data_IF_654271928443
#
_entry.id   IF_654271928443
#
_cell.length_a   1.000
_cell.length_b   1.000
_cell.length_c   1.000
_cell.angle_alpha   90.00
_cell.angle_beta   90.00
_cell.angle_gamma   90.00
#
_symmetry.space_group_name_H-M   'P 1'
#
loop_
_entity.id
_entity.type
_entity.pdbx_description
1 polymer ?
#
# COMPACT_ATOMS: atom_id res chain seq x y z
N UNK A 1 -14.00 43.85 -16.37
CA UNK A 1 -14.85 43.12 -15.46
C UNK A 1 -14.88 41.69 -16.06
N UNK A 2 -14.56 41.23 -16.68
CA UNK A 2 -14.42 39.66 -16.70
C UNK A 2 -13.23 38.87 -15.99
N UNK A 3 -12.28 39.71 -15.84
CA UNK A 3 -11.10 38.45 -15.31
C UNK A 3 -11.59 38.18 -13.84
N UNK A 4 -12.11 38.66 -13.19
CA UNK A 4 -11.96 38.70 -11.79
C UNK A 4 -12.78 37.64 -11.70
N UNK A 5 -13.99 37.77 -11.91
CA UNK A 5 -14.62 35.82 -11.58
C UNK A 5 -14.26 34.65 -12.44
N UNK A 6 -13.58 34.69 -12.95
CA UNK A 6 -12.46 33.85 -13.87
C UNK A 6 -11.27 33.55 -12.92
N UNK A 7 -10.74 34.37 -11.96
CA UNK A 7 -9.44 34.29 -11.00
C UNK A 7 -9.94 33.99 -9.96
N UNK A 8 -11.46 34.10 -9.78
CA UNK A 8 -11.79 33.30 -8.41
C UNK A 8 -12.28 31.85 -8.74
N UNK A 9 -12.67 31.87 -9.38
CA UNK A 9 -12.94 30.42 -10.13
C UNK A 9 -11.72 29.86 -10.04
N UNK A 10 -10.46 30.27 -10.88
CA UNK A 10 -9.39 29.82 -10.52
C UNK A 10 -8.90 29.27 -9.36
N UNK A 11 -8.88 30.44 -8.17
CA UNK A 11 -8.44 29.75 -7.03
C UNK A 11 -9.23 29.27 -6.47
N UNK A 12 -10.17 28.92 -6.84
CA UNK A 12 -11.43 27.70 -6.18
C UNK A 12 -10.68 26.16 -6.27
N UNK A 13 -10.92 26.53 -8.01
CA UNK A 13 -10.36 24.90 -8.31
C UNK A 13 -8.78 24.76 -7.57
N UNK A 14 -7.64 25.57 -7.54
CA UNK A 14 -6.62 25.09 -6.93
C UNK A 14 -6.74 25.13 -5.09
N UNK A 15 -7.53 26.02 -4.91
CA UNK A 15 -8.06 25.84 -3.42
C UNK A 15 -8.56 24.29 -2.82
N UNK A 16 -9.23 23.17 -3.38
CA UNK A 16 -9.75 22.49 -3.42
C UNK A 16 -9.27 21.23 -3.37
N UNK A 17 -8.35 20.59 -4.26
CA UNK A 17 -7.10 20.18 -3.88
C UNK A 17 -6.55 20.11 -2.79
N UNK A 18 -6.12 21.18 -2.24
CA UNK A 18 -5.11 21.72 -0.84
C UNK A 18 -5.85 21.76 0.30
N UNK A 19 -7.42 22.05 0.36
CA UNK A 19 -7.94 21.52 0.87
C UNK A 19 -8.17 19.98 1.38
N UNK A 20 -8.79 19.39 0.43
CA UNK A 20 -8.89 17.84 0.58
C UNK A 20 -6.81 17.28 1.15
N UNK A 21 -5.98 17.44 0.49
CA UNK A 21 -4.83 17.01 0.79
C UNK A 21 -4.59 17.42 2.56
N UNK A 22 -4.88 18.55 2.99
CA UNK A 22 -5.09 19.19 4.25
C UNK A 22 -5.91 18.41 4.88
N UNK A 23 -7.47 17.90 4.90
CA UNK A 23 -7.99 16.74 5.06
C UNK A 23 -7.82 15.59 5.71
N UNK A 24 -7.17 14.95 4.32
CA UNK A 24 -6.37 13.84 4.49
C UNK A 24 -5.17 13.43 5.45
N UNK A 25 -4.44 14.42 5.35
CA UNK A 25 -2.94 14.38 6.25
C UNK A 25 -3.83 14.88 7.69
N UNK A 26 -4.34 15.26 7.67
CA UNK A 26 -5.67 15.24 9.76
C UNK A 26 -6.03 14.28 9.96
N UNK A 27 -7.18 13.41 8.61
CA UNK A 27 -7.31 11.84 8.82
C UNK A 27 -6.31 10.99 9.43
N UNK A 28 -5.44 11.01 8.33
CA UNK A 28 -3.66 9.54 8.64
C UNK A 28 -3.11 10.62 9.56
N UNK A 29 -3.12 12.02 10.65
CA UNK A 29 -2.80 11.78 11.66
C UNK A 29 -3.53 11.60 12.97
N UNK A 30 -4.65 11.50 12.78
CA UNK A 30 -5.71 11.38 14.08
C UNK A 30 -5.47 9.67 14.34
N UNK A 31 -5.31 9.10 12.67
CA UNK A 31 -5.31 7.60 13.12
C UNK A 31 -3.95 7.20 13.42
N UNK A 32 -2.68 7.80 13.42
CA UNK A 32 -1.25 7.57 14.17
C UNK A 32 -1.63 7.67 15.33
N UNK A 33 -2.54 9.29 15.74
CA UNK A 33 -2.38 9.48 17.42
C UNK A 33 -3.87 8.44 18.21
N UNK A 34 -4.37 7.79 17.57
CA UNK A 34 -4.92 6.64 18.02
C UNK A 34 -3.83 5.58 17.78
N UNK A 35 -3.21 5.05 17.31
CA UNK A 35 -2.08 4.02 17.93
C UNK A 35 -1.32 4.34 18.57
N UNK A 36 -1.42 5.90 19.65
CA UNK A 36 -0.38 6.10 20.67
C UNK A 36 0.84 6.62 20.03
N UNK A 37 0.40 7.03 18.93
CA UNK A 37 1.96 7.81 18.77
C UNK A 37 1.81 9.58 19.13
N UNK A 38 2.88 10.28 19.43
CA UNK A 38 2.92 11.38 19.86
C UNK A 38 2.61 11.99 18.54
N UNK A 39 2.14 13.57 18.27
CA UNK A 39 1.78 13.94 17.33
C UNK A 39 3.21 14.72 16.51
N UNK A 40 4.40 14.27 16.83
CA UNK A 40 5.74 15.30 16.73
C UNK A 40 5.84 14.08 16.00
N UNK A 41 6.42 12.44 16.51
CA UNK A 41 6.53 11.84 15.82
C UNK A 41 5.41 11.13 14.28
N UNK A 42 4.31 11.45 14.67
CA UNK A 42 3.34 10.84 13.53
C UNK A 42 3.68 11.96 12.20
N UNK A 43 4.20 13.13 12.17
CA UNK A 43 4.53 13.86 11.27
C UNK A 43 5.80 13.45 10.58
N UNK A 44 6.41 13.06 11.15
CA UNK A 44 7.87 12.68 11.12
C UNK A 44 7.71 11.11 10.18
N UNK A 45 7.03 9.83 10.88
CA UNK A 45 6.47 8.87 10.44
C UNK A 45 6.04 8.92 9.27
N UNK A 46 5.04 9.84 8.87
CA UNK A 46 4.18 9.54 7.33
C UNK A 46 5.50 10.45 6.16
N UNK A 47 6.10 11.47 7.04
CA UNK A 47 7.25 11.98 5.91
C UNK A 47 8.26 10.86 5.32
N UNK A 48 9.02 9.80 6.56
CA UNK A 48 9.79 8.80 6.26
C UNK A 48 8.91 7.63 5.56
N UNK A 49 7.56 7.37 5.46
CA UNK A 49 6.96 6.63 4.76
C UNK A 49 6.91 6.98 3.66
N UNK A 50 6.20 8.31 3.29
CA UNK A 50 6.69 8.49 1.58
C UNK A 50 7.73 9.05 0.91
N UNK A 51 8.88 9.07 1.65
CA UNK A 51 10.22 9.28 1.33
C UNK A 51 10.93 7.95 1.48
N UNK A 52 10.74 6.88 2.02
CA UNK A 52 11.20 5.81 2.04
C UNK A 52 10.31 5.06 0.93
N UNK A 53 8.84 5.78 0.55
CA UNK A 53 8.15 4.72 -1.07
C UNK A 53 8.62 5.22 -2.04
N UNK A 54 9.89 5.87 -2.38
CA UNK A 54 11.17 5.41 -3.31
C UNK A 54 11.68 4.72 -3.44
N UNK A 55 12.09 4.21 -2.06
CA UNK A 55 13.63 3.45 -1.92
C UNK A 55 12.84 1.81 -1.99
N UNK A 56 13.47 1.30 -2.67
CA UNK A 56 12.90 -0.34 -2.77
C UNK A 56 14.55 -1.07 -2.32
N UNK A 57 14.51 -1.53 -1.77
CA UNK A 57 15.68 -2.87 -1.32
C UNK A 57 15.61 -3.89 -2.04
N UNK A 58 16.49 -4.14 -2.68
CA UNK A 58 16.48 -5.47 -3.50
C UNK A 58 16.58 -6.64 -2.80
N UNK A 59 15.75 -7.95 -3.11
CA UNK A 59 15.60 -9.02 -2.35
C UNK A 59 16.56 -10.34 -3.21
N UNK A 60 17.24 -10.70 -3.10
CA UNK A 60 17.86 -11.56 -4.28
C UNK A 60 18.60 -10.92 -5.51
N UNK A 61 19.11 -11.71 -6.68
CA UNK A 61 19.73 -11.49 -7.50
C UNK A 61 18.49 -11.32 -8.69
N UNK A 62 19.01 -10.43 -9.27
CA UNK A 62 18.23 -10.54 -10.15
C UNK A 62 17.89 -10.79 -11.58
N UNK A 63 17.16 -11.21 -12.43
CA UNK A 63 17.57 -12.01 -13.51
C UNK A 63 16.73 -11.51 -14.97
N UNK A 64 17.30 -11.40 -15.84
CA UNK A 64 17.03 -10.88 -17.27
C UNK A 64 16.17 -11.43 -17.98
N UNK A 65 14.68 -11.04 -18.19
CA UNK A 65 13.76 -12.16 -18.96
C UNK A 65 13.89 -11.40 -20.07
N UNK A 66 13.97 -12.12 -20.93
CA UNK A 66 13.69 -11.73 -22.49
C UNK A 66 12.00 -11.15 -22.92
N UNK A 67 11.53 -10.57 -23.18
CA UNK A 67 9.77 -10.28 -23.38
C UNK A 67 9.32 -9.57 -24.86
N UNK A 68 8.77 -10.45 -25.49
CA UNK A 68 8.51 -10.08 -26.44
C UNK A 68 6.59 -8.87 -26.63
N UNK A 69 7.71 -7.20 -26.70
CA UNK A 69 6.28 -6.81 -26.93
C UNK A 69 5.76 -6.34 -28.30
N UNK A 70 4.61 -6.56 -28.59
CA UNK A 70 3.78 -6.77 -29.89
C UNK A 70 3.15 -5.26 -29.77
N UNK A 71 3.71 -4.16 -30.50
CA UNK A 71 3.16 -3.33 -31.08
C UNK A 71 2.31 -3.35 -32.31
N UNK A 72 1.04 -2.30 -32.09
CA UNK A 72 0.49 -2.37 -33.42
C UNK A 72 -0.07 -3.52 -34.32
N UNK A 73 -1.27 -4.45 -33.36
CA UNK A 73 -2.21 -5.13 -33.52
C UNK A 73 -1.16 -6.16 -33.87
N UNK A 74 0.23 -6.27 -33.83
CA UNK A 74 0.80 -7.79 -33.54
C UNK A 74 1.77 -7.83 -34.92
N UNK A 75 1.81 -6.17 -35.35
CA UNK A 75 2.95 -6.74 -37.04
C UNK A 75 4.31 -6.07 -36.05
N UNK A 76 4.56 -5.56 -35.36
CA UNK A 76 6.18 -5.48 -34.59
C UNK A 76 6.36 -6.23 -33.93
N UNK A 77 7.31 -6.96 -33.23
CA UNK A 77 7.41 -7.44 -32.04
C UNK A 77 8.58 -6.64 -31.71
N UNK A 78 8.76 -6.52 -30.61
CA UNK A 78 10.14 -5.52 -30.30
C UNK A 78 10.82 -6.83 -29.08
N UNK A 79 11.57 -7.18 -28.85
CA UNK A 79 12.47 -7.74 -27.95
C UNK A 79 12.95 -6.68 -26.71
N UNK A 80 12.24 -7.05 -25.86
CA UNK A 80 12.73 -6.45 -24.50
C UNK A 80 13.48 -7.02 -23.37
N UNK A 81 14.28 -6.61 -22.89
CA UNK A 81 15.44 -6.71 -21.81
C UNK A 81 14.26 -6.59 -20.59
N UNK A 82 13.74 -7.35 -19.69
CA UNK A 82 13.37 -7.16 -18.10
C UNK A 82 13.65 -7.26 -16.99
N UNK A 83 14.44 -6.62 -16.15
CA UNK A 83 14.89 -7.08 -15.21
C UNK A 83 13.75 -7.50 -14.27
N UNK A 84 13.86 -8.98 -14.02
CA UNK A 84 12.77 -9.95 -13.55
C UNK A 84 14.02 -9.53 -11.31
N UNK A 85 12.92 -9.42 -10.68
CA UNK A 85 13.38 -9.53 -8.97
C UNK A 85 12.50 -9.27 -8.65
N UNK A 86 12.49 -9.18 -7.19
CA UNK A 86 11.97 -8.92 -5.94
C UNK A 86 12.87 -7.94 -5.44
N UNK A 87 11.59 -6.89 -4.73
CA UNK A 87 12.15 -5.80 -4.17
C UNK A 87 11.32 -5.35 -2.60
N UNK A 88 12.04 -4.81 -1.51
CA UNK A 88 11.01 -4.60 -0.26
C UNK A 88 10.93 -2.99 -0.31
N UNK A 89 9.86 -2.83 -0.70
CA UNK A 89 9.62 -0.86 -0.40
C UNK A 89 9.39 -0.51 0.92
N UNK A 90 10.55 0.45 1.20
CA UNK A 90 11.02 0.84 3.06
C UNK A 90 9.96 1.83 3.43
N UNK A 91 8.73 2.36 2.49
CA UNK A 91 7.99 3.35 3.05
C UNK A 91 6.53 2.63 3.10
N UNK A 92 6.34 1.42 2.30
CA UNK A 92 4.95 0.60 2.18
C UNK A 92 5.28 -0.25 2.44
N UNK A 93 6.22 -0.89 3.20
CA UNK A 93 6.60 -2.28 3.96
C UNK A 93 7.14 -2.43 5.36
N UNK A 94 8.43 -1.94 4.86
CA UNK A 94 9.55 -1.77 5.82
C UNK A 94 8.95 -1.31 7.02
N UNK A 95 8.59 0.25 7.12
CA UNK A 95 8.25 1.29 8.27
C UNK A 95 6.62 0.55 8.68
N UNK A 96 5.78 0.40 7.63
CA UNK A 96 4.41 -0.18 8.03
C UNK A 96 4.81 -1.76 9.18
N UNK A 97 5.57 -2.52 8.70
CA UNK A 97 6.03 -4.05 9.13
C UNK A 97 6.30 -3.63 10.69
N UNK A 98 7.67 -2.91 10.84
CA UNK A 98 8.13 -2.40 12.03
C UNK A 98 6.97 -1.80 13.08
N UNK A 99 6.20 -0.85 12.36
CA UNK A 99 5.16 -0.16 13.43
C UNK A 99 4.02 -1.37 13.97
N UNK A 100 4.11 -2.34 12.72
CA UNK A 100 3.02 -3.33 13.12
C UNK A 100 3.61 -4.35 14.22
N UNK A 101 5.02 -4.86 14.05
CA UNK A 101 5.58 -5.64 14.66
C UNK A 101 5.52 -5.21 16.48
N UNK A 102 5.85 -3.69 16.49
CA UNK A 102 5.67 -2.92 17.75
C UNK A 102 4.14 -3.17 18.09
N UNK A 103 3.35 -2.96 17.97
CA UNK A 103 1.64 -3.19 17.66
C UNK A 103 1.54 -4.42 18.23
N UNK A 104 2.15 -5.27 17.71
CA UNK A 104 1.54 -6.70 18.26
C UNK A 104 1.93 -6.94 19.84
N UNK A 105 2.57 -6.48 20.18
CA UNK A 105 2.65 -6.26 21.66
C UNK A 105 1.52 -5.51 22.69
N UNK A 106 1.25 -4.65 22.35
CA UNK A 106 0.05 -3.65 22.55
C UNK A 106 -1.87 -4.40 22.35
N UNK A 107 -1.50 -5.37 21.62
CA UNK A 107 -3.16 -5.79 21.42
C UNK A 107 -3.68 -7.30 21.64
N UNK A 108 -4.85 -7.63 21.82
CA UNK A 108 -5.54 -8.95 22.15
C UNK A 108 -4.83 -9.66 20.94
N UNK A 109 -3.62 -10.47 21.04
CA UNK A 109 -2.97 -11.43 19.73
C UNK A 109 -3.67 -12.35 19.19
N UNK A 110 -4.36 -13.43 19.52
CA UNK A 110 -5.37 -14.35 19.32
C UNK A 110 -6.27 -13.54 18.20
N UNK A 111 -7.05 -12.87 19.02
CA UNK A 111 -8.35 -11.58 17.93
C UNK A 111 -7.54 -11.21 17.01
N UNK A 112 -6.46 -10.54 17.04
CA UNK A 112 -5.58 -10.11 15.95
C UNK A 112 -5.55 -10.97 14.68
N UNK A 113 -4.69 -11.97 15.25
CA UNK A 113 -4.41 -12.87 14.29
C UNK A 113 -5.40 -13.55 13.21
N UNK A 114 -6.10 -13.74 14.10
CA UNK A 114 -7.66 -14.04 13.31
C UNK A 114 -7.90 -12.89 12.32
N UNK A 115 -8.08 -11.70 12.67
CA UNK A 115 -7.94 -10.26 11.96
C UNK A 115 -7.10 -10.42 10.42
N UNK A 116 -5.79 -10.78 10.75
CA UNK A 116 -4.44 -10.88 9.80
C UNK A 116 -5.31 -12.00 9.28
N UNK A 117 -5.46 -13.06 9.69
CA UNK A 117 -5.85 -14.12 8.76
C UNK A 117 -7.01 -13.78 7.81
N UNK A 118 -7.80 -12.99 8.35
CA UNK A 118 -9.09 -12.79 7.33
C UNK A 118 -8.28 -11.49 6.05
N UNK A 119 -8.00 -11.05 6.44
CA UNK A 119 -7.22 -10.18 5.60
C UNK A 119 -6.11 -10.34 4.81
N UNK A 120 -5.99 -11.26 5.38
CA UNK A 120 -4.73 -11.93 3.69
C UNK A 120 -5.95 -12.40 3.10
N UNK A 121 -6.57 -13.62 3.49
CA UNK A 121 -8.04 -14.08 2.80
C UNK A 121 -8.23 -13.19 1.53
N UNK A 122 -9.25 -11.76 1.86
CA UNK A 122 -10.03 -10.64 1.23
C UNK A 122 -8.92 -10.02 0.49
N UNK A 123 -7.41 -10.14 0.96
CA UNK A 123 -6.52 -9.19 0.31
C UNK A 123 -6.01 -10.11 -0.75
N UNK A 124 -5.97 -11.40 -0.79
CA UNK A 124 -5.58 -12.28 -1.90
C UNK A 124 -6.78 -12.63 -2.53
N UNK A 125 -7.69 -12.43 -2.37
CA UNK A 125 -9.01 -12.64 -3.24
C UNK A 125 -9.08 -11.41 -4.35
N UNK A 126 -9.14 -9.97 -3.69
CA UNK A 126 -8.82 -9.07 -4.40
C UNK A 126 -7.95 -8.43 -5.02
N UNK A 127 -6.72 -9.21 -4.82
CA UNK A 127 -5.46 -8.70 -5.46
C UNK A 127 -5.61 -9.44 -6.91
N UNK A 128 -5.00 -8.67 -7.98
CA UNK A 128 -5.36 -9.67 -9.04
C UNK A 128 -3.50 -8.72 -9.47
N UNK A 129 -3.18 -10.16 -10.63
CA UNK A 129 -1.82 -10.10 -11.24
C UNK A 129 -2.21 -9.13 -12.64
N UNK A 130 -1.17 -8.02 -12.94
CA UNK A 130 -1.71 -7.60 -14.04
C UNK A 130 -0.31 -7.79 -14.89
N UNK A 131 -0.04 -8.07 -16.14
CA UNK A 131 0.91 -7.46 -16.89
C UNK A 131 1.68 -7.10 -17.09
N UNK A 132 3.13 -6.35 -16.82
CA UNK A 132 3.55 -5.27 -16.99
C UNK A 132 3.42 -4.18 -15.60
N UNK A 133 2.48 -4.22 -14.83
CA UNK A 133 2.17 -3.57 -13.58
C UNK A 133 2.32 -4.44 -11.97
N UNK A 134 2.57 -5.54 -12.30
CA UNK A 134 2.48 -6.39 -11.21
C UNK A 134 1.36 -6.45 -10.28
N UNK A 135 1.26 -6.69 -9.02
CA UNK A 135 0.18 -6.88 -8.23
C UNK A 135 -0.58 -5.37 -8.20
N UNK A 136 -1.84 -5.51 -8.24
CA UNK A 136 -3.08 -4.46 -8.28
C UNK A 136 -3.91 -5.15 -7.25
N UNK A 137 -4.54 -4.02 -5.95
CA UNK A 137 -5.50 -4.01 -5.31
C UNK A 137 -6.38 -2.96 -5.17
N UNK A 138 -7.67 -3.17 -4.59
CA UNK A 138 -8.35 -1.46 -4.41
C UNK A 138 -8.04 -0.90 -3.44
N UNK A 139 -8.05 -0.19 -3.90
CA UNK A 139 -7.24 0.94 -2.58
C UNK A 139 -8.08 1.09 -1.20
N UNK A 140 -9.38 1.61 -1.32
CA UNK A 140 -10.21 1.81 -0.07
C UNK A 140 -11.28 0.15 0.15
N UNK A 141 -10.85 -0.54 -0.38
CA UNK A 141 -11.36 -2.03 0.36
C UNK A 141 -11.07 -2.73 1.35
N UNK A 142 -9.52 -2.81 1.59
CA UNK A 142 -8.48 -3.67 2.56
C UNK A 142 -9.04 -2.64 3.69
N UNK A 143 -8.67 -1.09 3.95
CA UNK A 143 -8.99 -0.29 5.28
C UNK A 143 -9.97 -0.72 5.56
N UNK A 144 -11.20 -0.76 4.92
CA UNK A 144 -12.63 -1.28 6.09
C UNK A 144 -12.89 -2.50 6.05
N UNK A 145 -12.41 -3.55 5.60
CA UNK A 145 -12.60 -4.76 6.19
C UNK A 145 -11.63 -4.96 7.02
N UNK A 146 -10.00 -3.97 7.14
CA UNK A 146 -9.10 -4.37 8.63
C UNK A 146 -10.33 -3.24 9.42
N UNK A 147 -10.15 -2.68 9.37
CA UNK A 147 -11.59 -1.80 10.47
C UNK A 147 -12.84 -2.74 10.86
N UNK A 148 -13.11 -3.23 9.67
CA UNK A 148 -14.48 -4.19 10.59
C UNK A 148 -13.92 -5.26 11.57
N UNK A 149 -13.43 -5.87 10.55
CA UNK A 149 -12.06 -7.26 11.82
C UNK A 149 -12.12 -7.05 13.03
N UNK A 150 -11.29 -5.54 13.25
CA UNK A 150 -10.73 -4.94 14.31
C UNK A 150 -11.61 -5.23 15.04
N UNK A 151 -12.95 -4.52 14.87
CA UNK A 151 -13.79 -3.77 15.23
C UNK A 151 -14.56 -4.65 16.29
N UNK A 152 -14.86 -6.55 15.31
CA UNK A 152 -16.05 -6.82 15.49
C UNK A 152 -15.08 -7.90 16.41
N UNK A 153 -13.45 -7.95 16.34
CA UNK A 153 -12.86 -9.27 17.43
C UNK A 153 -12.08 -8.73 18.09
N UNK A 154 -11.76 -6.90 18.52
CA UNK A 154 -10.92 -6.84 19.09
C UNK A 154 -10.85 -5.19 19.31
N UNK A 155 -12.16 -5.18 19.89
CA UNK A 155 -12.89 -3.92 20.06
C UNK A 155 -12.38 -2.94 20.81
N UNK A 156 -11.74 -3.40 21.85
CA UNK A 156 -10.79 -2.80 22.92
C UNK A 156 -9.50 -1.86 22.62
N UNK A 157 -8.91 -2.49 21.49
CA UNK A 157 -7.97 -1.84 20.90
C UNK A 157 -7.81 -1.99 19.11
N UNK A 158 -9.27 -1.91 19.04
CA UNK A 158 -9.52 -2.00 17.36
C UNK A 158 -9.02 -0.75 16.37
N UNK A 159 -8.27 0.04 16.85
CA UNK A 159 -7.26 1.06 15.99
C UNK A 159 -6.06 -0.18 15.59
N UNK A 160 -5.56 -0.28 17.18
CA UNK A 160 -4.40 -0.82 16.55
C UNK A 160 -4.44 -2.41 15.92
N UNK A 161 -5.60 -2.71 16.42
CA UNK A 161 -5.64 -3.90 15.06
C UNK A 161 -5.70 -4.26 13.96
N UNK A 162 -6.95 -2.60 14.16
CA UNK A 162 -6.95 -2.88 12.35
C UNK A 162 -5.43 -2.29 11.84
N UNK A 163 -4.86 -1.85 12.64
CA UNK A 163 -3.61 -1.46 11.29
C UNK A 163 -2.96 -2.65 11.32
N UNK A 164 -2.49 -3.59 12.42
CA UNK A 164 -1.57 -4.68 12.15
C UNK A 164 -2.53 -5.54 11.16
N UNK A 165 -3.93 -5.53 11.36
CA UNK A 165 -4.12 -6.42 10.06
C UNK A 165 -4.31 -6.18 9.34
N UNK A 166 -4.61 -4.67 8.72
CA UNK A 166 -4.44 -4.33 7.44
C UNK A 166 -3.04 -4.59 6.57
N UNK A 167 -2.15 -3.72 7.26
CA UNK A 167 -0.98 -4.11 7.24
C UNK A 167 -0.38 -5.75 6.86
N UNK A 168 -0.13 -6.26 7.62
CA UNK A 168 0.15 -7.64 7.80
C UNK A 168 -0.71 -8.58 6.45
N UNK A 169 -2.21 -8.52 6.77
CA UNK A 169 -2.79 -8.87 6.03
C UNK A 169 -2.56 -9.03 4.73
N UNK A 170 -2.46 -7.20 4.21
CA UNK A 170 -2.18 -7.04 2.74
C UNK A 170 -0.82 -7.13 2.09
N UNK A 171 0.59 -7.16 2.92
CA UNK A 171 1.21 -7.66 2.10
C UNK A 171 1.92 -9.13 2.36
N UNK A 172 1.20 -9.93 3.11
CA UNK A 172 0.90 -11.59 2.89
C UNK A 172 -0.05 -12.13 2.04
N UNK A 173 -1.30 -11.42 1.96
CA UNK A 173 -2.74 -11.53 0.48
C UNK A 173 -2.02 -11.08 -0.44
N UNK A 174 -2.21 -9.90 -0.98
CA UNK A 174 -1.62 -9.52 -1.92
C UNK A 174 -0.37 -9.52 -2.46
N UNK A 175 0.89 -9.43 -1.74
CA UNK A 175 1.98 -9.65 -2.02
C UNK A 175 2.77 -11.03 -2.31
N UNK A 176 2.56 -11.57 -0.99
CA UNK A 176 3.24 -12.86 -0.76
C UNK A 176 2.54 -13.86 -1.01
N UNK A 177 1.26 -14.05 -0.87
CA UNK A 177 0.60 -15.49 -1.71
C UNK A 177 0.28 -15.00 -3.29
N UNK A 178 0.72 -13.89 -3.97
CA UNK A 178 0.98 -13.96 -5.10
C UNK A 178 2.35 -13.67 -6.39
N UNK A 179 3.34 -14.12 -5.26
CA UNK A 179 4.78 -13.69 -5.66
C UNK A 179 4.73 -15.22 -6.85
N UNK A 180 4.42 -16.48 -6.72
CA UNK A 180 4.09 -17.52 -7.34
C UNK A 180 3.80 -17.36 -8.45
N UNK A 181 3.03 -16.56 -8.83
CA UNK A 181 2.12 -16.24 -10.58
C UNK A 181 2.94 -14.76 -10.97
N UNK A 182 3.28 -14.18 -9.96
CA UNK A 182 4.15 -13.00 -10.70
C UNK A 182 5.37 -13.55 -10.90
N UNK A 183 5.77 -14.36 -10.06
CA UNK A 183 7.39 -14.91 -10.61
C UNK A 183 7.34 -15.98 -12.12
N UNK A 184 6.13 -16.59 -12.42
CA UNK A 184 5.94 -17.20 -13.55
C UNK A 184 5.47 -16.37 -14.95
N UNK A 185 4.40 -15.03 -14.42
CA UNK A 185 4.33 -14.08 -15.29
C UNK A 185 5.52 -13.25 -15.88
N UNK A 186 5.36 -12.56 -16.92
CA UNK A 186 6.47 -11.42 -17.84
C UNK A 186 6.01 -10.09 -16.78
N UNK A 187 6.40 -10.21 -15.51
CA UNK A 187 6.12 -9.22 -14.50
C UNK A 187 7.66 -8.80 -14.36
N UNK A 188 8.27 -7.84 -13.95
CA UNK A 188 9.46 -7.14 -13.97
C UNK A 188 10.32 -7.05 -12.51
N UNK A 189 10.71 -6.39 -11.93
CA UNK A 189 10.61 -6.07 -10.29
C UNK A 189 9.26 -6.00 -9.62
N UNK A 190 9.04 -7.00 -8.38
CA UNK A 190 8.17 -7.07 -7.83
C UNK A 190 8.30 -5.87 -7.11
N UNK A 191 8.09 -5.13 -5.94
CA UNK A 191 8.00 -4.20 -4.79
C UNK A 191 6.85 -4.55 -3.67
N UNK A 192 7.74 -5.48 -2.86
CA UNK A 192 5.93 -5.90 -1.45
C UNK A 192 6.35 -4.25 -1.13
N UNK A 193 4.99 -4.32 -0.86
CA UNK A 193 4.38 -3.33 -0.22
C UNK A 193 4.42 -1.67 -1.42
N UNK A 194 5.33 -2.02 -2.64
CA UNK A 194 5.03 -0.98 -3.24
C UNK A 194 4.19 -0.89 -4.96
#
# INVERSE_FOLDING_TARGET
MIFAPFLFILLLILAIPFFLALGFFHVLRLGFENLGFPPELVVATLVLMLLGSFVNIPLGRRKLIEVQESHFFGLFKRQRFISQGLSLNVGGALIPLGIAAFLLFRVPLQETLIAVLLMTLVSWKLSRVIPGKGVVLPVLIPPLFAALFAFLLAPGEAALAAFVAGTLGVLLGADVLRLPQVMRGEVGMLSIGG
#
